data_IF_358322400927
#
_entry.id   IF_358322400927
#
_cell.length_a   1.000
_cell.length_b   1.000
_cell.length_c   1.000
_cell.angle_alpha   90.00
_cell.angle_beta   90.00
_cell.angle_gamma   90.00
#
_symmetry.space_group_name_H-M   'P 1'
#
loop_
_entity.id
_entity.type
_entity.pdbx_description
1 polymer ?
#
# COMPACT_ATOMS: atom_id res chain seq x y z
N UNK A 1 34.54 16.07 -46.72
CA UNK A 1 33.94 14.88 -46.06
C UNK A 1 33.73 15.17 -45.23
N UNK A 2 32.23 14.99 -44.67
CA UNK A 2 31.47 15.57 -43.83
C UNK A 2 31.10 14.18 -42.81
N UNK A 3 31.98 13.82 -41.57
CA UNK A 3 31.78 13.51 -40.34
C UNK A 3 30.38 13.35 -39.82
N UNK A 4 30.41 12.29 -39.66
CA UNK A 4 28.53 11.82 -38.70
C UNK A 4 28.99 12.46 -37.12
N UNK A 5 27.63 13.28 -36.72
CA UNK A 5 27.75 13.33 -35.75
C UNK A 5 27.94 12.06 -34.57
N UNK A 6 29.12 12.59 -33.56
CA UNK A 6 29.22 11.12 -32.57
C UNK A 6 27.75 11.20 -31.49
N UNK A 7 27.62 10.05 -31.34
CA UNK A 7 26.20 9.63 -30.70
C UNK A 7 26.49 10.81 -29.38
N UNK A 8 27.34 11.15 -28.30
CA UNK A 8 27.43 11.44 -27.36
C UNK A 8 26.81 13.16 -27.34
N UNK A 9 27.01 13.77 -28.96
CA UNK A 9 26.41 14.94 -28.78
C UNK A 9 24.97 15.00 -29.99
N UNK A 10 24.81 13.39 -30.30
CA UNK A 10 23.10 13.97 -30.39
C UNK A 10 22.51 13.24 -29.29
N UNK A 11 23.05 13.02 -28.25
CA UNK A 11 21.98 12.46 -27.33
C UNK A 11 22.28 13.93 -26.33
N UNK A 12 23.25 14.68 -26.01
CA UNK A 12 23.13 16.16 -25.95
C UNK A 12 21.73 16.96 -26.38
N UNK A 13 21.59 16.84 -27.59
CA UNK A 13 20.34 17.77 -28.20
C UNK A 13 19.00 16.98 -27.89
N UNK A 14 19.16 16.04 -27.28
CA UNK A 14 17.61 15.38 -26.57
C UNK A 14 17.15 15.93 -25.36
N UNK A 15 15.62 16.63 -25.47
CA UNK A 15 15.06 16.66 -23.60
C UNK A 15 15.17 15.36 -23.03
N UNK A 16 14.93 15.31 -22.09
CA UNK A 16 14.56 14.51 -21.15
C UNK A 16 13.55 13.39 -21.05
N UNK A 17 12.56 14.02 -21.98
CA UNK A 17 11.39 13.17 -22.41
C UNK A 17 11.71 12.52 -23.87
N UNK A 18 12.80 13.15 -24.99
CA UNK A 18 13.31 11.98 -26.30
C UNK A 18 13.74 11.35 -25.96
N UNK A 19 14.87 11.32 -24.58
CA UNK A 19 15.84 10.81 -24.15
C UNK A 19 15.11 9.26 -23.46
N UNK A 20 13.99 9.33 -22.83
CA UNK A 20 13.24 8.43 -21.92
C UNK A 20 12.89 7.47 -23.17
N UNK A 21 11.63 7.91 -23.94
CA UNK A 21 11.69 7.41 -25.25
C UNK A 21 12.43 6.74 -26.30
N UNK A 22 13.71 7.24 -26.30
CA UNK A 22 14.72 6.05 -27.09
C UNK A 22 15.33 5.40 -26.52
N UNK A 23 15.50 5.39 -25.18
CA UNK A 23 15.90 4.05 -24.31
C UNK A 23 14.85 3.20 -24.13
N UNK A 24 13.61 3.27 -24.09
CA UNK A 24 12.47 2.55 -24.01
C UNK A 24 12.40 2.09 -25.66
N UNK A 25 12.55 2.76 -26.84
CA UNK A 25 12.16 2.04 -28.21
C UNK A 25 14.01 0.90 -28.07
N UNK A 26 15.20 1.18 -27.47
CA UNK A 26 16.21 0.61 -27.72
C UNK A 26 15.92 -0.89 -26.60
N UNK A 27 15.36 -0.54 -25.35
CA UNK A 27 15.04 -1.66 -24.64
C UNK A 27 14.19 -2.91 -25.12
N UNK A 28 13.04 -2.23 -25.91
CA UNK A 28 11.64 -2.98 -26.19
C UNK A 28 12.32 -3.79 -27.51
N UNK A 29 13.49 -3.41 -28.25
CA UNK A 29 14.34 -3.82 -29.29
C UNK A 29 15.28 -5.09 -28.91
N UNK A 30 15.69 -4.88 -27.49
CA UNK A 30 16.29 -5.65 -26.72
C UNK A 30 16.36 -5.99 -25.15
N UNK A 31 15.90 -6.98 -25.43
CA UNK A 31 15.60 -7.73 -23.57
C UNK A 31 16.34 -7.65 -23.00
N UNK A 32 17.51 -8.11 -23.57
CA UNK A 32 18.37 -8.32 -23.11
C UNK A 32 18.97 -6.72 -22.24
N UNK A 33 19.26 -5.68 -22.99
CA UNK A 33 19.42 -4.61 -22.36
C UNK A 33 18.67 -4.33 -21.13
N UNK A 34 17.04 -4.78 -21.63
CA UNK A 34 15.71 -3.98 -20.67
C UNK A 34 16.33 -4.43 -18.99
N UNK A 35 16.93 -5.43 -18.73
CA UNK A 35 17.37 -6.19 -17.97
C UNK A 35 18.44 -6.02 -16.91
N UNK A 36 19.27 -5.08 -17.61
CA UNK A 36 20.43 -4.95 -17.22
C UNK A 36 20.05 -3.00 -16.82
N UNK A 37 19.13 -2.60 -17.57
CA UNK A 37 18.49 -1.19 -17.03
C UNK A 37 17.78 -1.22 -15.57
N UNK A 38 16.67 -2.12 -15.81
CA UNK A 38 16.21 -2.49 -14.45
C UNK A 38 17.06 -2.60 -13.44
N UNK A 39 18.06 -3.37 -13.61
CA UNK A 39 19.44 -3.79 -12.42
C UNK A 39 19.89 -2.13 -12.03
N UNK A 40 20.13 -1.82 -12.96
CA UNK A 40 20.96 -0.35 -12.78
C UNK A 40 20.56 0.95 -12.38
N UNK A 41 19.29 0.51 -12.78
CA UNK A 41 18.11 2.14 -12.18
C UNK A 41 18.31 1.72 -10.84
N UNK A 42 18.05 3.20 -10.17
CA UNK A 42 17.97 3.40 -8.61
C UNK A 42 16.25 3.07 -8.96
N UNK A 43 16.08 2.05 -7.22
CA UNK A 43 15.06 2.37 -6.72
C UNK A 43 14.01 3.51 -6.67
N UNK A 44 12.89 4.00 -7.13
CA UNK A 44 12.61 5.01 -6.97
C UNK A 44 11.49 5.10 -5.47
N UNK A 45 12.59 6.35 -5.26
CA UNK A 45 12.38 6.41 -3.85
C UNK A 45 10.71 7.47 -3.36
N UNK A 46 9.91 7.57 -2.30
CA UNK A 46 8.55 7.89 -2.44
C UNK A 46 8.77 9.50 -2.56
N UNK A 47 9.81 10.42 -2.56
CA UNK A 47 9.57 11.65 -2.95
C UNK A 47 9.31 11.40 -4.13
N UNK A 48 10.81 10.83 -4.76
CA UNK A 48 10.16 10.78 -6.28
C UNK A 48 9.15 10.09 -7.13
N UNK A 49 8.64 8.85 -6.51
CA UNK A 49 7.25 8.90 -7.21
C UNK A 49 6.11 9.55 -6.88
N UNK A 50 5.98 10.55 -5.85
CA UNK A 50 5.20 11.64 -5.05
C UNK A 50 5.09 13.14 -5.60
N UNK A 51 6.39 13.51 -6.30
CA UNK A 51 6.53 14.11 -7.30
C UNK A 51 6.29 14.03 -8.89
N UNK A 52 6.53 12.92 -9.42
CA UNK A 52 5.32 11.98 -10.40
C UNK A 52 3.85 12.43 -10.25
N UNK A 53 3.33 11.70 -9.45
CA UNK A 53 2.34 11.78 -8.96
C UNK A 53 1.34 13.43 -9.35
N UNK A 54 2.24 14.26 -8.39
CA UNK A 54 1.94 15.67 -8.39
C UNK A 54 1.41 16.34 -9.47
N UNK A 55 2.74 15.82 -10.39
CA UNK A 55 2.13 16.48 -11.86
C UNK A 55 1.06 15.97 -12.45
N UNK A 56 0.56 14.79 -12.81
CA UNK A 56 -0.39 14.35 -12.60
C UNK A 56 -1.74 14.55 -12.36
N UNK A 57 -1.87 14.92 -11.00
CA UNK A 57 -2.51 15.69 -9.73
C UNK A 57 -2.37 17.14 -11.03
N UNK A 58 -1.28 17.75 -11.04
CA UNK A 58 -1.70 19.15 -11.49
C UNK A 58 -2.07 19.77 -13.06
N UNK A 59 -1.52 18.10 -13.93
CA UNK A 59 -2.26 18.02 -15.02
C UNK A 59 -4.13 17.59 -14.91
N UNK A 60 -4.68 16.90 -14.13
CA UNK A 60 -6.32 16.76 -13.64
C UNK A 60 -6.74 18.13 -13.14
N UNK A 61 -6.21 19.01 -12.93
CA UNK A 61 -6.57 20.24 -11.96
C UNK A 61 -6.21 21.63 -13.29
N UNK A 62 -5.64 21.48 -14.05
CA UNK A 62 -5.64 22.24 -14.93
C UNK A 62 -6.16 22.03 -16.44
N UNK A 63 -6.70 20.84 -16.35
CA UNK A 63 -7.91 20.23 -17.44
C UNK A 63 -9.11 20.84 -17.45
N UNK A 64 -9.60 20.96 -15.81
CA UNK A 64 -11.26 22.03 -15.77
C UNK A 64 -11.54 23.15 -16.66
N UNK A 65 -12.78 22.99 -17.18
CA UNK A 65 -13.21 23.95 -18.21
C UNK A 65 -13.49 25.03 -17.01
N UNK A 66 -13.08 26.06 -17.71
CA UNK A 66 -13.74 27.49 -16.72
C UNK A 66 -15.12 27.71 -16.53
N UNK A 67 -15.76 27.58 -15.66
CA UNK A 67 -16.83 27.59 -15.25
C UNK A 67 -17.68 27.40 -13.56
N UNK A 68 -18.67 27.62 -13.43
CA UNK A 68 -19.37 27.53 -12.04
C UNK A 68 -19.89 26.38 -11.41
N UNK A 69 -19.85 24.96 -12.53
CA UNK A 69 -19.95 23.81 -12.67
C UNK A 69 -19.17 22.32 -12.63
N UNK A 70 -17.75 22.75 -11.71
CA UNK A 70 -16.48 22.24 -11.42
C UNK A 70 -17.29 20.54 -11.86
N UNK A 71 -18.26 19.60 -11.47
CA UNK A 71 -18.75 18.36 -11.02
C UNK A 71 -19.87 18.05 -11.77
N UNK A 72 -19.82 18.85 -12.81
CA UNK A 72 -20.85 18.29 -14.12
C UNK A 72 -20.74 17.58 -15.22
N UNK A 73 -21.53 16.69 -15.23
CA UNK A 73 -20.89 15.51 -16.36
C UNK A 73 -20.01 16.30 -17.77
N UNK A 74 -20.31 17.74 -18.36
CA UNK A 74 -19.32 18.39 -19.06
C UNK A 74 -17.97 18.21 -18.61
N UNK A 75 -17.69 19.06 -17.35
CA UNK A 75 -16.49 19.02 -17.01
C UNK A 75 -15.67 17.28 -16.47
N UNK A 76 -16.35 16.56 -15.94
CA UNK A 76 -16.21 15.20 -15.99
C UNK A 76 -15.34 14.68 -17.48
N UNK A 77 -15.95 14.85 -18.63
CA UNK A 77 -15.56 14.39 -19.83
C UNK A 77 -14.80 15.03 -20.26
N UNK A 78 -14.23 16.02 -19.84
CA UNK A 78 -12.77 17.29 -20.31
C UNK A 78 -12.04 16.75 -19.03
N UNK A 79 -12.15 16.40 -18.19
CA UNK A 79 -10.81 16.14 -17.05
C UNK A 79 -10.61 14.10 -17.73
N UNK A 80 -11.40 13.56 -18.00
CA UNK A 80 -11.50 12.12 -17.77
C UNK A 80 -10.29 11.66 -18.33
N UNK A 81 -9.74 12.16 -19.08
CA UNK A 81 -8.47 11.37 -19.92
C UNK A 81 -7.15 11.46 -18.37
N UNK A 82 -7.08 12.63 -18.06
CA UNK A 82 -6.11 13.53 -16.79
C UNK A 82 -6.50 12.20 -15.56
N UNK A 83 -7.68 12.33 -15.37
CA UNK A 83 -8.20 11.09 -14.58
C UNK A 83 -7.79 9.89 -14.83
N UNK A 84 -7.75 9.45 -15.95
CA UNK A 84 -7.36 8.16 -15.70
C UNK A 84 -5.77 7.98 -15.79
N UNK A 85 -5.07 9.21 -16.32
CA UNK A 85 -3.92 8.97 -16.06
C UNK A 85 -3.46 9.04 -14.73
N UNK A 86 -4.02 9.46 -13.62
CA UNK A 86 -3.80 9.50 -12.54
C UNK A 86 -3.96 8.20 -11.79
N UNK A 87 -4.96 7.67 -12.43
CA UNK A 87 -5.52 6.45 -11.60
C UNK A 87 -4.73 5.35 -12.13
N UNK A 88 -4.29 5.08 -13.11
CA UNK A 88 -3.20 4.31 -13.99
C UNK A 88 -1.58 4.17 -13.32
N UNK A 89 -1.46 5.70 -13.12
CA UNK A 89 0.16 6.28 -12.55
C UNK A 89 -0.28 5.64 -10.71
N UNK A 90 -1.01 5.28 -10.23
CA UNK A 90 -1.27 5.44 -9.03
C UNK A 90 -1.49 4.16 -8.86
N UNK A 91 -1.77 3.33 -10.06
CA UNK A 91 -2.05 1.45 -9.89
C UNK A 91 -0.99 0.87 -9.98
N UNK A 92 0.41 1.68 -11.24
CA UNK A 92 1.52 0.99 -11.36
C UNK A 92 2.13 1.61 -10.11
N UNK A 93 2.28 2.32 -9.59
CA UNK A 93 3.37 2.57 -8.36
C UNK A 93 3.38 2.15 -7.44
N UNK A 94 2.03 1.79 -7.05
CA UNK A 94 1.58 1.40 -5.71
C UNK A 94 2.31 0.25 -5.63
N UNK A 95 1.95 -0.98 -5.89
CA UNK A 95 2.92 -2.56 -6.00
C UNK A 95 4.22 -2.21 -5.70
N UNK A 96 5.16 -1.52 -5.90
CA UNK A 96 6.69 -1.03 -5.77
C UNK A 96 6.61 -0.75 -4.23
N UNK A 97 5.18 -0.16 -3.47
CA UNK A 97 5.46 0.41 -1.93
C UNK A 97 5.07 -1.02 -1.05
N UNK A 98 4.64 -1.84 -1.76
CA UNK A 98 3.70 -3.11 -1.45
C UNK A 98 4.90 -4.45 -0.85
N UNK A 99 4.47 -5.27 0.14
CA UNK A 99 5.29 -5.90 0.35
C UNK A 99 4.85 -7.59 -1.07
N UNK A 100 5.55 -8.23 -1.38
CA UNK A 100 7.19 -8.00 -0.92
C UNK A 100 8.30 -7.82 -1.49
N UNK A 101 7.93 -6.41 -2.21
CA UNK A 101 9.05 -5.42 -2.68
C UNK A 101 9.74 -4.53 -1.71
N UNK A 102 8.79 -4.01 -1.22
CA UNK A 102 8.81 -2.92 0.05
C UNK A 102 8.47 -3.99 0.99
N UNK A 103 9.75 -3.74 1.84
CA UNK A 103 9.93 -4.46 3.28
C UNK A 103 9.82 -3.78 4.63
N UNK A 104 10.10 -2.52 4.56
CA UNK A 104 9.79 -1.42 5.69
C UNK A 104 7.99 -1.27 5.78
N UNK A 105 7.72 -1.88 6.31
CA UNK A 105 6.46 -1.18 6.54
C UNK A 105 6.23 0.21 6.83
N UNK A 106 6.90 1.09 7.52
CA UNK A 106 7.08 2.49 7.79
C UNK A 106 7.17 3.35 6.08
N UNK A 107 7.79 2.38 5.46
CA UNK A 107 7.70 3.39 3.64
C UNK A 107 6.88 2.66 3.16
N UNK A 108 6.02 1.81 3.03
CA UNK A 108 4.94 1.61 2.56
C UNK A 108 3.37 2.06 3.22
N UNK A 109 3.72 2.69 4.37
CA UNK A 109 2.60 3.08 5.18
C UNK A 109 2.48 4.86 5.26
N UNK A 110 4.03 5.62 4.88
CA UNK A 110 4.08 7.03 4.37
C UNK A 110 4.00 6.79 2.89
N UNK A 111 4.18 5.70 2.25
CA UNK A 111 3.75 6.20 0.54
C UNK A 111 1.87 5.86 0.48
N UNK A 112 0.96 5.12 1.17
CA UNK A 112 -0.48 4.75 1.22
C UNK A 112 -0.92 6.32 1.89
N UNK A 113 -0.33 6.71 2.64
CA UNK A 113 -1.40 7.88 3.51
C UNK A 113 -0.94 9.13 2.35
N UNK A 114 0.18 9.33 1.53
CA UNK A 114 0.58 10.40 0.74
C UNK A 114 -0.74 9.72 -0.38
N UNK A 115 -0.76 9.16 -0.92
CA UNK A 115 -1.61 8.28 -2.09
C UNK A 115 -3.33 8.85 -1.67
N UNK A 116 -3.40 7.87 -0.19
CA UNK A 116 -4.81 8.15 0.04
C UNK A 116 -5.40 9.74 -0.41
N UNK A 117 -4.29 10.25 0.42
CA UNK A 117 -4.40 11.91 0.46
C UNK A 117 -4.77 12.37 -1.01
N UNK A 118 -4.09 11.65 -1.80
CA UNK A 118 -4.31 12.09 -2.99
C UNK A 118 -5.84 11.67 -3.23
N UNK A 119 -6.22 10.91 -3.18
CA UNK A 119 -7.80 10.60 -3.47
C UNK A 119 -8.70 11.58 -2.87
N UNK A 120 -8.39 11.88 -1.61
CA UNK A 120 -8.82 12.82 -0.76
C UNK A 120 -9.43 14.29 -1.56
N UNK A 121 -8.63 14.65 -2.64
CA UNK A 121 -8.61 16.03 -3.17
C UNK A 121 -9.44 15.73 -4.79
N UNK A 122 -9.67 14.17 -4.83
CA UNK A 122 -10.53 14.14 -6.13
C UNK A 122 -11.94 14.85 -5.56
N UNK A 123 -12.96 15.30 -6.86
CA UNK A 123 -14.24 16.03 -6.56
C UNK A 123 -14.77 14.64 -6.45
N UNK A 124 -15.78 14.88 -5.71
CA UNK A 124 -17.00 13.82 -5.75
C UNK A 124 -17.76 14.40 -7.22
N UNK A 125 -17.84 13.31 -8.47
CA UNK A 125 -18.92 14.25 -9.38
C UNK A 125 -20.29 13.52 -9.09
N UNK A 126 -21.43 14.88 -9.47
CA UNK A 126 -22.61 14.77 -9.78
C UNK A 126 -23.37 13.41 -9.89
N UNK A 127 -23.14 13.08 -11.33
CA UNK A 127 -23.50 11.66 -11.50
C UNK A 127 -22.25 10.61 -10.85
N UNK A 128 -23.48 9.56 -10.26
CA UNK A 128 -22.44 8.52 -9.86
C UNK A 128 -21.93 7.41 -10.40
N UNK A 129 -22.19 7.61 -12.13
CA UNK A 129 -21.18 6.59 -12.82
C UNK A 129 -19.99 7.58 -12.92
N UNK A 130 -19.67 8.52 -12.61
CA UNK A 130 -18.42 9.18 -12.47
C UNK A 130 -17.51 9.11 -11.52
N UNK A 131 -18.45 8.72 -10.27
CA UNK A 131 -17.76 8.27 -9.36
C UNK A 131 -16.84 6.84 -8.97
N UNK A 132 -17.49 6.14 -9.79
CA UNK A 132 -16.69 4.93 -10.32
C UNK A 132 -14.81 4.59 -10.26
N UNK A 133 -14.14 5.13 -10.68
CA UNK A 133 -12.93 5.18 -10.94
C UNK A 133 -12.51 5.38 -9.39
N UNK A 134 -12.91 6.75 -8.87
CA UNK A 134 -12.42 7.37 -7.63
C UNK A 134 -13.02 5.95 -6.47
N UNK A 135 -13.87 5.40 -6.49
CA UNK A 135 -14.48 4.59 -5.77
C UNK A 135 -13.25 3.46 -5.76
N UNK A 136 -13.07 2.50 -6.91
CA UNK A 136 -12.17 1.76 -7.57
C UNK A 136 -10.78 1.61 -7.17
N UNK A 137 -10.14 3.12 -7.07
CA UNK A 137 -9.26 3.40 -6.67
C UNK A 137 -9.12 3.27 -4.83
N UNK A 138 -10.07 3.95 -4.12
CA UNK A 138 -10.30 3.46 -2.80
C UNK A 138 -10.26 2.00 -2.56
N UNK A 139 -10.93 1.10 -3.23
CA UNK A 139 -11.46 -0.18 -2.91
C UNK A 139 -9.44 -1.09 -2.54
N UNK A 140 -8.42 -0.63 -4.42
CA UNK A 140 -7.25 -0.77 -4.40
C UNK A 140 -6.58 -0.62 -3.28
N UNK A 141 -6.63 0.93 -2.56
CA UNK A 141 -5.61 1.13 -1.56
C UNK A 141 -5.96 0.48 -0.41
N UNK A 142 -7.66 0.62 -0.29
CA UNK A 142 -7.68 -0.48 1.67
C UNK A 142 -7.02 -1.46 1.24
N UNK A 143 -7.38 -2.46 0.19
CA UNK A 143 -6.77 -3.79 0.56
C UNK A 143 -5.18 -3.22 0.58
N UNK A 144 -4.56 -2.42 -0.52
CA UNK A 144 -2.67 -2.65 -0.07
C UNK A 144 -2.38 -2.20 1.48
N UNK A 145 -3.38 -0.82 2.22
CA UNK A 145 -3.95 -1.08 3.44
C UNK A 145 -3.38 -2.27 4.23
N UNK A 146 -4.36 -2.61 4.56
CA UNK A 146 -4.80 -4.15 4.65
C UNK A 146 -3.59 -5.57 4.56
N UNK A 147 -2.93 -5.23 3.56
CA UNK A 147 -1.88 -5.83 3.27
C UNK A 147 -0.47 -6.00 3.76
N UNK A 148 -0.30 -4.89 3.94
CA UNK A 148 0.83 -3.92 4.77
C UNK A 148 0.58 -3.83 6.36
N UNK A 149 -0.68 -3.72 6.90
CA UNK A 149 -0.76 -3.95 8.23
C UNK A 149 -0.66 -5.26 8.78
N UNK A 150 -1.32 -6.55 7.77
CA UNK A 150 -1.19 -7.80 7.85
C UNK A 150 0.32 -8.73 7.99
N UNK A 151 1.42 -7.75 7.01
CA UNK A 151 2.28 -7.82 7.12
C UNK A 151 3.56 -7.07 8.09
N UNK A 152 3.17 -6.22 8.39
CA UNK A 152 3.79 -5.40 10.04
C UNK A 152 3.32 -6.31 11.21
N UNK A 153 2.34 -6.62 11.44
CA UNK A 153 2.17 -7.71 12.03
C UNK A 153 2.62 -9.03 12.12
N UNK A 154 2.96 -9.54 11.33
CA UNK A 154 3.75 -11.14 11.64
C UNK A 154 5.31 -10.56 11.64
N UNK A 155 6.05 -10.04 11.45
CA UNK A 155 7.23 -9.28 11.43
C UNK A 155 8.09 -9.11 12.75
N UNK A 156 6.83 -7.77 13.53
CA UNK A 156 7.64 -7.42 15.05
C UNK A 156 6.42 -7.37 15.70
N UNK A 157 5.72 -8.13 15.98
CA UNK A 157 4.27 -8.25 16.40
C UNK A 157 3.16 -7.14 16.51
N UNK A 158 3.65 -6.40 15.06
CA UNK A 158 2.89 -5.27 15.16
C UNK A 158 3.34 -3.88 15.72
N UNK A 159 4.12 -4.09 16.62
CA UNK A 159 4.81 -3.04 17.77
C UNK A 159 5.11 -1.22 17.16
N UNK A 160 5.47 -1.22 15.76
CA UNK A 160 5.90 -0.45 14.60
C UNK A 160 4.52 0.08 14.69
N UNK A 161 3.33 -0.14 14.45
CA UNK A 161 2.18 0.21 14.22
C UNK A 161 1.60 0.94 15.54
N UNK A 162 1.91 0.65 16.73
CA UNK A 162 1.83 1.55 17.47
C UNK A 162 1.96 2.77 17.71
N UNK A 163 3.11 2.90 17.66
CA UNK A 163 4.42 4.34 17.58
C UNK A 163 4.12 5.46 16.35
N UNK A 164 3.53 4.75 15.67
CA UNK A 164 3.39 5.76 14.43
C UNK A 164 1.98 6.49 14.48
N UNK A 165 1.14 6.52 15.03
CA UNK A 165 -0.48 7.10 15.31
C UNK A 165 -1.17 6.68 13.73
N UNK A 166 -0.91 5.51 13.26
CA UNK A 166 -1.31 4.67 11.71
C UNK A 166 -3.31 4.36 12.50
N UNK A 167 -3.17 4.50 13.35
CA UNK A 167 -4.25 3.71 14.16
C UNK A 167 -5.21 5.27 13.79
N UNK A 168 -5.15 6.66 14.04
CA UNK A 168 -5.89 7.87 14.31
C UNK A 168 -5.57 7.94 12.39
N UNK A 169 -4.76 7.90 12.06
CA UNK A 169 -4.50 8.81 10.62
C UNK A 169 -5.24 7.70 9.83
N UNK A 170 -5.64 6.23 9.75
CA UNK A 170 -6.12 5.57 9.03
C UNK A 170 -7.75 5.27 9.39
N UNK A 171 -8.12 5.59 10.44
CA UNK A 171 -9.47 5.82 11.02
C UNK A 171 -9.96 7.26 10.27
N UNK A 172 -9.15 8.50 10.95
CA UNK A 172 -9.13 9.43 9.59
C UNK A 172 -9.59 9.39 7.65
N UNK A 173 -8.79 8.42 7.60
CA UNK A 173 -8.85 8.49 6.05
C UNK A 173 -10.06 7.45 5.62
N UNK A 174 -10.66 6.38 6.96
CA UNK A 174 -11.64 5.90 6.51
C UNK A 174 -12.68 6.39 6.63
N UNK A 175 -12.90 7.62 7.56
CA UNK A 175 -14.14 8.58 7.71
C UNK A 175 -14.35 9.68 6.30
N UNK A 176 -13.29 10.09 5.96
CA UNK A 176 -13.00 10.91 4.74
C UNK A 176 -12.75 10.06 3.28
N UNK A 177 -12.75 8.72 3.07
CA UNK A 177 -13.40 7.94 2.18
C UNK A 177 -14.83 7.56 2.52
N UNK A 178 -15.92 7.73 3.07
CA UNK A 178 -17.20 6.93 3.80
C UNK A 178 -17.11 5.58 3.95
N UNK A 179 -16.12 5.61 4.75
CA UNK A 179 -16.07 3.64 5.11
C UNK A 179 -15.60 3.01 4.20
N UNK A 180 -15.17 3.50 2.96
CA UNK A 180 -13.85 2.76 2.45
C UNK A 180 -12.94 1.99 2.18
N UNK A 181 -12.70 2.11 3.53
CA UNK A 181 -11.14 1.79 4.46
C UNK A 181 -10.89 0.95 5.47
N UNK A 182 -12.69 0.43 5.59
CA UNK A 182 -13.19 -0.14 6.61
C UNK A 182 -12.36 -1.63 7.12
N UNK A 183 -12.29 -2.14 6.35
CA UNK A 183 -11.43 -3.48 5.86
C UNK A 183 -10.06 -3.27 6.66
N UNK A 184 -8.89 -2.16 5.93
CA UNK A 184 -7.52 -1.98 6.42
C UNK A 184 -8.18 -1.63 8.13
N UNK A 185 -9.05 -0.39 8.61
CA UNK A 185 -9.19 -0.66 9.92
C UNK A 185 -9.37 -1.69 10.73
N UNK A 186 -10.34 -2.62 10.16
CA UNK A 186 -10.30 -3.81 10.95
C UNK A 186 -9.14 -4.79 11.02
N UNK A 187 -8.37 -4.84 9.89
CA UNK A 187 -7.03 -5.42 10.01
C UNK A 187 -5.85 -4.73 11.08
N UNK A 188 -6.13 -3.26 10.78
CA UNK A 188 -5.31 -2.86 11.73
C UNK A 188 -5.43 -2.67 13.48
N UNK A 189 -7.18 -2.63 13.92
CA UNK A 189 -7.63 -3.18 15.02
C UNK A 189 -7.06 -5.07 15.25
N UNK A 190 -7.26 -5.48 14.54
CA UNK A 190 -6.96 -7.15 14.91
C UNK A 190 -5.57 -7.55 14.84
N UNK A 191 -4.23 -6.44 14.31
CA UNK A 191 -3.25 -6.51 14.69
C UNK A 191 -2.67 -5.93 15.96
N UNK A 192 -3.45 -4.82 16.67
CA UNK A 192 -2.98 -4.16 17.58
C UNK A 192 -3.76 -4.91 18.56
N UNK A 193 -4.88 -5.46 18.47
CA UNK A 193 -5.37 -6.40 19.79
C UNK A 193 -4.50 -7.92 20.08
N UNK A 194 -3.64 -7.91 18.53
CA UNK A 194 -2.73 -9.28 19.48
C UNK A 194 -1.97 -8.62 19.99
N UNK A 195 -0.89 -7.28 19.86
CA UNK A 195 0.02 -6.66 20.89
C UNK A 195 -0.27 -6.67 21.93
N UNK A 196 -1.81 -6.24 22.11
CA UNK A 196 -2.41 -6.18 23.87
C UNK A 196 -2.53 -7.29 24.16
N UNK A 197 -2.75 -8.50 23.72
CA UNK A 197 -2.24 -9.82 23.86
C UNK A 197 -0.83 -10.44 23.86
N UNK A 198 -0.14 -9.38 24.17
CA UNK A 198 1.52 -10.03 24.11
C UNK A 198 2.00 -11.26 24.74
N UNK A 199 2.95 -11.40 24.73
CA UNK A 199 3.24 -13.11 25.28
C UNK A 199 3.17 -13.46 26.58
N UNK A 200 2.04 -13.02 27.66
CA UNK A 200 1.67 -13.07 28.81
C UNK A 200 0.17 -13.33 28.66
N UNK A 201 -0.62 -13.32 27.40
CA UNK A 201 -1.44 -13.40 27.37
C UNK A 201 -2.15 -14.75 26.04
N UNK A 202 -1.94 -15.76 26.65
CA UNK A 202 -2.36 -17.14 25.94
C UNK A 202 -3.74 -16.63 25.61
N UNK A 203 -4.39 -17.54 24.24
CA UNK A 203 -5.61 -18.11 24.04
C UNK A 203 -6.27 -18.43 25.59
N UNK A 204 -7.60 -17.95 25.24
CA UNK A 204 -8.46 -18.71 26.84
C UNK A 204 -8.24 -20.19 26.96
N UNK A 205 -7.74 -20.72 26.02
CA UNK A 205 -7.87 -22.24 26.92
C UNK A 205 -6.60 -22.91 26.95
N UNK A 206 -5.68 -21.75 26.23
CA UNK A 206 -4.05 -23.52 26.83
C UNK A 206 -3.52 -22.61 27.70
N UNK A 207 -4.02 -21.43 28.45
CA UNK A 207 -3.40 -20.82 30.01
C UNK A 207 -3.59 -21.59 30.74
N UNK A 208 -4.89 -21.72 30.52
CA UNK A 208 -5.65 -22.51 31.88
C UNK A 208 -5.05 -23.80 32.37
N UNK A 209 -4.93 -24.78 30.86
CA UNK A 209 -4.70 -26.42 31.26
C UNK A 209 -3.02 -26.14 31.70
N UNK A 210 -2.13 -24.82 31.35
CA UNK A 210 -0.93 -24.71 31.51
C UNK A 210 -0.94 -24.28 33.33
N UNK A 211 -1.71 -23.63 33.76
CA UNK A 211 -1.75 -23.24 34.81
C UNK A 211 -2.55 -24.32 36.09
N UNK A 212 -3.28 -24.94 35.18
CA UNK A 212 -3.59 -26.19 36.22
C UNK A 212 -2.75 -27.33 36.40
N UNK A 213 -2.02 -27.52 35.30
CA UNK A 213 -0.74 -28.72 34.82
C UNK A 213 0.51 -28.25 35.98
N UNK A 214 0.43 -26.74 35.86
CA UNK A 214 1.15 -26.51 37.14
C UNK A 214 0.91 -26.51 38.75
N UNK A 215 -0.34 -26.29 38.55
CA UNK A 215 -0.99 -26.46 40.53
C UNK A 215 -0.95 -28.32 40.80
N UNK A 216 -1.46 -28.70 39.79
CA UNK A 216 -1.14 -30.05 39.95
C UNK A 216 0.00 -31.19 40.42
N UNK A 217 0.93 -30.29 39.59
CA UNK A 217 2.51 -30.87 39.36
C UNK A 217 2.62 -30.31 41.17
N UNK A 218 2.56 -28.76 41.89
CA UNK A 218 3.16 -28.20 43.26
C UNK A 218 2.05 -29.15 44.01
N UNK A 219 0.86 -29.60 43.92
CA UNK A 219 0.52 -30.38 44.95
C UNK A 219 0.52 -31.51 44.77
N UNK A 220 1.23 -32.22 44.21
CA UNK A 220 2.18 -33.29 44.29
C UNK A 220 0.72 -34.35 42.87
N UNK A 221 -0.20 -33.85 42.68
CA UNK A 221 -2.06 -34.38 42.31
C UNK A 221 -1.61 -34.91 40.61
N UNK A 222 -0.48 -34.63 40.55
CA UNK A 222 -0.36 -34.57 38.65
C UNK A 222 -0.37 -36.41 38.53
N UNK A 223 -1.78 -36.97 37.89
CA UNK A 223 -1.72 -38.54 37.95
C UNK A 223 -2.31 -39.19 38.75
N UNK A 224 -3.27 -38.65 39.66
CA UNK A 224 -4.11 -39.32 40.74
C UNK A 224 -5.32 -39.75 39.87
N UNK A 225 -5.88 -39.41 38.69
CA UNK A 225 -6.94 -39.92 38.13
C UNK A 225 -6.57 -40.71 36.34
N UNK A 226 -5.20 -40.66 36.24
CA UNK A 226 -5.04 -42.47 35.81
C UNK A 226 -5.17 -43.65 36.62
N UNK A 227 -6.25 -43.94 36.92
CA UNK A 227 -6.68 -45.43 37.73
C UNK A 227 -5.61 -46.55 37.21
N UNK A 228 -4.84 -46.40 38.54
CA UNK A 228 -4.01 -48.18 38.65
C UNK A 228 -5.23 -49.39 38.53
N UNK A 229 -5.12 -49.76 37.38
CA UNK A 229 -5.32 -51.09 37.46
C UNK A 229 -5.00 -52.78 38.30
N UNK A 230 -5.41 -52.64 39.06
CA UNK A 230 -4.52 -53.39 40.25
C UNK A 230 -5.29 -54.50 39.67
N UNK A 231 -4.26 -55.26 39.81
CA UNK A 231 -4.45 -57.16 38.78
C UNK A 231 -4.73 -58.30 40.00
N UNK A 232 -4.85 -59.00 39.52
CA UNK A 232 -5.23 -60.61 40.02
C UNK A 232 -4.79 -61.45 39.15
N UNK A 233 -3.89 -62.27 40.45
CA UNK A 233 -3.18 -63.72 39.93
C UNK A 233 -4.25 -64.95 39.40
#
# INVERSE_FOLDING_TARGET
MGRPLALPRLLETLSAEEMRQLLQNVADQHPELQQEIVAKAPRPSIESTLSVLSKYQDDFREAFPLGNRPTSDYSYNRVRQHLLQLMDALRDYTPHFLPPQESQAIVSLNYLDAVTNTLHRLPSWDSYQHQRHRNEAYDEIAKAWALVISEASKRAGGFHLQFGGWDQKLVEHNQKSGGRLEEAVHELRSALGFLQAGPGSASPGVSDERATIRQQLFSGSYGQQLGVGHGGW
#
